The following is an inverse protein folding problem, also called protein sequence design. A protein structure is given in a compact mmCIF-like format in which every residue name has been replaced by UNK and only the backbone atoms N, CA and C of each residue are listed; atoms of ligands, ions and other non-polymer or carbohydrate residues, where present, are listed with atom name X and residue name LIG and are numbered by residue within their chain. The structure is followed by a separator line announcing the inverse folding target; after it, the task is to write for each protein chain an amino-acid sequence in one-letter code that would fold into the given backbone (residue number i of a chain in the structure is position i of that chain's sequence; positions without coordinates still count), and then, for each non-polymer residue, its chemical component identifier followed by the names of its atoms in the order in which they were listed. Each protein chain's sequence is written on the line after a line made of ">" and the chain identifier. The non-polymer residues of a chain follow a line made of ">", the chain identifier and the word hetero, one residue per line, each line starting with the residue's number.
data_IF_529367613005
#
_entry.id   IF_529367613005
#
_cell.length_a   1.000
_cell.length_b   1.000
_cell.length_c   1.000
_cell.angle_alpha   90.00
_cell.angle_beta   90.00
_cell.angle_gamma   90.00
#
_symmetry.space_group_name_H-M   'P 1'
#
loop_
_entity.id
_entity.type
_entity.pdbx_description
1 polymer ?
#
# COMPACT_ATOMS: atom_id res chain seq x y z
N UNK A 1 -28.65 -7.66 4.03
CA UNK A 1 -28.27 -7.00 3.21
C UNK A 1 -26.74 -6.62 4.06
N UNK A 2 -25.43 -6.22 2.75
CA UNK A 2 -23.91 -5.85 3.18
C UNK A 2 -24.09 -4.56 2.98
N UNK A 3 -24.05 -4.02 4.21
CA UNK A 3 -23.53 -2.33 4.85
C UNK A 3 -22.40 -1.82 3.71
N UNK A 4 -22.50 -0.94 3.04
CA UNK A 4 -20.68 -0.62 2.21
C UNK A 4 -20.51 0.11 2.88
N UNK A 5 -19.19 0.52 2.60
CA UNK A 5 -18.28 1.47 3.82
C UNK A 5 -18.86 2.45 3.66
N UNK A 6 -19.51 3.58 2.38
CA UNK A 6 -20.01 4.62 2.42
C UNK A 6 -20.93 4.98 3.71
N UNK A 7 -21.95 3.81 3.67
CA UNK A 7 -23.16 3.55 4.57
C UNK A 7 -22.71 3.82 6.07
N UNK A 8 -21.11 3.97 6.27
CA UNK A 8 -20.69 3.61 7.90
C UNK A 8 -20.58 5.24 8.52
N UNK A 9 -20.75 6.28 7.14
CA UNK A 9 -20.47 7.98 7.47
C UNK A 9 -21.34 7.91 8.26
N UNK A 10 -21.13 8.67 9.64
CA UNK A 10 -22.03 9.53 10.37
C UNK A 10 -22.45 10.80 10.06
N UNK A 11 -23.39 11.59 10.27
CA UNK A 11 -23.39 12.92 10.56
C UNK A 11 -22.47 13.93 10.94
N UNK A 12 -21.79 14.59 11.06
CA UNK A 12 -20.83 15.47 11.64
C UNK A 12 -21.57 16.77 11.71
N UNK A 13 -21.84 17.23 12.67
CA UNK A 13 -22.25 18.51 13.97
C UNK A 13 -21.10 19.87 13.50
N UNK A 14 -19.54 19.48 13.35
CA UNK A 14 -18.74 20.55 12.74
C UNK A 14 -17.37 19.74 12.85
N UNK A 15 -16.42 20.52 12.02
CA UNK A 15 -15.47 20.36 11.39
C UNK A 15 -14.08 19.71 12.35
N UNK A 16 -14.78 19.60 14.04
CA UNK A 16 -13.94 18.90 14.65
C UNK A 16 -13.97 17.24 14.58
N UNK A 17 -15.77 17.12 14.92
CA UNK A 17 -16.01 15.55 14.72
C UNK A 17 -15.81 14.95 13.73
N UNK A 18 -15.63 15.91 12.23
CA UNK A 18 -15.15 15.40 11.41
C UNK A 18 -13.90 14.97 11.05
N UNK A 19 -12.69 15.78 11.78
CA UNK A 19 -11.38 15.92 11.98
C UNK A 19 -11.45 14.08 12.49
N UNK A 20 -12.05 14.37 13.92
CA UNK A 20 -12.01 13.10 15.18
C UNK A 20 -12.47 11.65 14.52
N UNK A 21 -13.28 11.80 13.36
CA UNK A 21 -13.73 10.93 12.41
C UNK A 21 -12.68 9.94 11.57
N UNK A 22 -12.33 11.17 10.63
CA UNK A 22 -10.69 10.63 10.59
C UNK A 22 -9.51 10.60 10.82
N UNK A 23 -9.07 11.01 12.04
CA UNK A 23 -8.36 10.34 13.10
C UNK A 23 -8.46 9.41 13.44
N UNK A 24 -9.29 8.94 13.22
CA UNK A 24 -9.86 7.64 14.36
C UNK A 24 -9.85 6.48 13.12
N UNK A 25 -10.19 6.87 11.65
CA UNK A 25 -9.64 5.85 11.01
C UNK A 25 -8.34 5.86 10.61
N UNK A 26 -7.75 6.82 10.49
CA UNK A 26 -6.25 6.91 9.93
C UNK A 26 -5.43 6.23 11.06
N UNK A 27 -5.97 5.82 12.63
CA UNK A 27 -5.55 5.22 13.26
C UNK A 27 -5.27 3.38 13.28
N UNK A 28 -6.32 3.39 11.86
CA UNK A 28 -6.30 2.10 11.74
C UNK A 28 -5.81 1.57 10.60
N UNK A 29 -6.03 2.93 9.50
CA UNK A 29 -5.23 2.34 8.24
C UNK A 29 -3.60 2.79 8.28
N UNK A 30 -3.23 3.80 9.11
CA UNK A 30 -1.34 3.58 8.95
C UNK A 30 -0.84 2.47 9.43
N UNK A 31 -1.63 1.37 10.38
CA UNK A 31 -0.99 0.40 11.10
C UNK A 31 -1.28 -1.03 9.60
N UNK A 32 -2.13 -0.94 9.07
CA UNK A 32 -2.82 -1.40 8.00
C UNK A 32 -1.75 -1.29 6.91
N UNK A 33 -1.22 -0.26 6.33
CA UNK A 33 -0.16 -0.03 5.30
C UNK A 33 1.14 -0.29 5.85
N UNK A 34 1.61 -0.29 6.79
CA UNK A 34 2.87 -0.20 7.71
C UNK A 34 2.87 -2.10 7.48
N UNK A 35 1.87 -2.80 7.78
CA UNK A 35 1.67 -4.26 7.17
C UNK A 35 2.13 -4.76 6.16
N UNK A 36 0.98 -3.71 5.15
CA UNK A 36 1.33 -3.96 3.86
C UNK A 36 2.70 -3.79 3.07
N UNK A 37 3.04 -2.95 3.76
CA UNK A 37 4.48 -2.65 3.41
C UNK A 37 5.59 -3.70 3.73
N UNK A 38 5.54 -4.10 5.28
CA UNK A 38 6.81 -5.35 5.46
C UNK A 38 6.68 -6.26 4.08
N UNK A 39 4.90 -6.81 4.28
CA UNK A 39 5.03 -7.69 3.01
C UNK A 39 5.52 -7.51 1.75
N UNK A 40 6.01 -6.45 1.26
CA UNK A 40 6.25 -6.04 -0.07
C UNK A 40 7.93 -5.91 0.06
N UNK A 41 8.71 -6.12 1.53
CA UNK A 41 9.87 -6.08 1.92
C UNK A 41 10.08 -7.20 1.47
N UNK A 42 9.20 -8.36 2.14
CA UNK A 42 9.16 -10.18 1.92
C UNK A 42 9.31 -10.17 0.31
N UNK A 43 8.61 -9.60 -0.77
CA UNK A 43 8.78 -10.12 -1.86
C UNK A 43 10.20 -9.56 -2.90
N UNK A 44 10.54 -8.10 -2.19
CA UNK A 44 11.91 -7.72 -2.43
C UNK A 44 13.13 -8.81 -2.10
N UNK A 45 13.04 -9.48 -1.08
CA UNK A 45 14.12 -10.70 -0.52
C UNK A 45 13.56 -12.18 -1.45
N UNK A 46 12.32 -12.12 -1.72
CA UNK A 46 12.53 -13.21 -2.84
C UNK A 46 12.80 -12.86 -4.81
N UNK A 47 13.23 -11.94 -4.71
CA UNK A 47 13.62 -11.58 -6.02
C UNK A 47 14.85 -11.66 -6.35
N UNK A 48 15.82 -11.92 -7.56
CA UNK A 48 17.19 -12.34 -7.49
C UNK A 48 17.93 -11.14 -7.95
N UNK A 49 16.84 -10.39 -8.61
CA UNK A 49 17.29 -9.32 -9.26
C UNK A 49 16.72 -7.63 -8.95
N UNK A 50 17.27 -6.45 -9.08
CA UNK A 50 17.05 -5.39 -9.19
C UNK A 50 16.03 -4.53 -10.06
N UNK A 51 15.85 -5.42 -11.25
CA UNK A 51 14.58 -5.46 -12.36
C UNK A 51 13.85 -5.66 -12.56
N UNK A 52 13.24 -7.03 -11.40
CA UNK A 52 12.40 -7.56 -11.19
C UNK A 52 11.30 -6.50 -10.06
N UNK A 53 11.71 -5.51 -9.55
CA UNK A 53 11.52 -5.03 -8.14
C UNK A 53 10.06 -4.05 -8.52
N UNK A 54 10.16 -4.00 -10.08
CA UNK A 54 8.58 -3.53 -10.46
C UNK A 54 8.03 -4.18 -11.73
N UNK A 55 7.04 -4.64 -11.01
CA UNK A 55 6.32 -5.72 -11.71
C UNK A 55 4.60 -4.91 -12.13
N UNK A 56 5.22 -4.68 -13.17
CA UNK A 56 3.58 -3.95 -13.91
C UNK A 56 2.16 -4.53 -14.33
N UNK A 57 2.21 -5.98 -14.65
CA UNK A 57 0.92 -6.75 -14.78
C UNK A 57 0.53 -6.59 -13.47
N UNK A 58 1.48 -7.05 -12.07
CA UNK A 58 0.76 -7.45 -10.57
C UNK A 58 0.59 -5.81 -10.02
N UNK A 59 1.17 -4.74 -10.95
CA UNK A 59 0.59 -3.33 -10.40
C UNK A 59 -0.99 -3.39 -10.88
N UNK A 60 -1.33 -3.02 -12.10
CA UNK A 60 -2.48 -3.57 -12.94
C UNK A 60 -3.98 -4.61 -12.14
N UNK A 61 -2.83 -5.54 -11.74
CA UNK A 61 -4.21 -6.38 -11.42
C UNK A 61 -4.55 -5.68 -9.42
N UNK A 62 -3.60 -5.16 -9.13
CA UNK A 62 -3.92 -4.45 -7.98
C UNK A 62 -4.89 -3.45 -7.91
N UNK A 63 -4.95 -2.53 -9.17
CA UNK A 63 -5.27 -1.42 -9.80
C UNK A 63 -7.05 -2.21 -10.08
N UNK A 64 -6.74 -3.14 -10.78
CA UNK A 64 -8.42 -3.51 -11.22
C UNK A 64 -8.91 -3.62 -10.08
N UNK A 65 -8.30 -4.27 -8.80
CA UNK A 65 -9.00 -5.31 -7.71
C UNK A 65 -9.25 -3.95 -6.99
N UNK A 66 -8.54 -3.03 -6.80
CA UNK A 66 -9.10 -1.65 -5.69
C UNK A 66 -9.88 -1.21 -6.59
N UNK A 67 -9.95 -0.74 -7.43
CA UNK A 67 -11.29 0.19 -8.48
C UNK A 67 -12.11 -0.70 -8.44
N UNK A 68 -12.41 -2.10 -8.23
CA UNK A 68 -13.95 -2.91 -8.67
C UNK A 68 -14.21 -2.70 -6.53
N UNK A 69 -13.35 -2.93 -5.70
CA UNK A 69 -13.80 -2.71 -4.55
C UNK A 69 -14.43 -1.67 -4.07
N UNK A 70 -13.68 -0.22 -4.71
CA UNK A 70 -14.62 1.05 -4.15
C UNK A 70 -15.73 1.40 -4.84
N UNK A 71 -16.05 0.93 -5.97
CA UNK A 71 -17.12 1.14 -6.90
C UNK A 71 -18.30 0.22 -5.86
N UNK A 72 -17.96 -1.05 -4.84
CA UNK A 72 -18.86 -1.51 -4.61
C UNK A 72 -19.07 -1.29 -3.13
N UNK A 73 -17.78 -0.38 -2.87
CA UNK A 73 -18.27 0.02 -1.07
C UNK A 73 -19.08 1.74 -1.15
N UNK A 74 -19.27 1.83 -2.11
CA UNK A 74 -19.62 3.15 -3.23
C UNK A 74 -18.74 4.45 -2.89
N UNK A 75 -17.11 4.00 -2.98
CA UNK A 75 -16.39 5.19 -3.33
C UNK A 75 -16.21 5.18 -5.06
N UNK A 76 -15.27 6.23 -5.28
CA UNK A 76 -14.70 6.87 -6.45
C UNK A 76 -13.84 6.10 -6.76
N UNK A 77 -13.98 5.29 -8.10
CA UNK A 77 -12.60 4.28 -8.23
C UNK A 77 -11.63 5.39 -8.73
N UNK A 78 -11.40 6.32 -9.54
CA UNK A 78 -10.52 6.80 -10.02
C UNK A 78 -9.72 7.60 -8.75
N UNK A 79 -10.56 7.90 -7.83
CA UNK A 79 -9.94 8.59 -6.14
C UNK A 79 -8.89 7.26 -5.50
N UNK A 80 -9.32 6.02 -5.36
CA UNK A 80 -8.57 4.66 -4.97
C UNK A 80 -8.02 4.55 -6.03
N UNK A 81 -7.67 4.75 -7.08
CA UNK A 81 -6.46 4.66 -8.24
C UNK A 81 -5.39 5.20 -8.03
N UNK A 82 -5.55 6.41 -7.91
CA UNK A 82 -4.66 7.38 -7.50
C UNK A 82 -3.55 6.80 -6.25
N UNK A 83 -4.27 6.73 -5.12
CA UNK A 83 -4.00 6.64 -3.97
C UNK A 83 -3.35 5.41 -3.82
N UNK A 84 -3.34 3.76 -4.67
CA UNK A 84 -3.03 3.10 -4.80
C UNK A 84 -1.88 3.27 -5.54
N UNK A 85 -1.85 3.53 -6.72
CA UNK A 85 -0.51 4.02 -7.51
C UNK A 85 0.41 4.64 -6.90
N UNK A 86 0.36 6.27 -6.07
CA UNK A 86 1.06 6.87 -4.93
C UNK A 86 2.11 5.50 -4.34
N UNK A 87 0.69 4.91 -3.57
CA UNK A 87 1.42 4.12 -2.36
C UNK A 87 2.42 3.28 -2.97
N UNK A 88 1.86 2.79 -3.93
CA UNK A 88 2.97 1.41 -5.09
C UNK A 88 4.39 1.88 -5.12
N UNK A 89 4.34 3.22 -5.76
CA UNK A 89 5.35 4.11 -6.42
C UNK A 89 6.13 4.24 -4.95
N UNK A 90 5.95 4.32 -3.84
CA UNK A 90 6.46 4.99 -2.69
C UNK A 90 6.93 3.84 -1.96
N UNK A 91 7.00 2.43 -1.90
CA UNK A 91 6.75 1.46 -1.43
C UNK A 91 8.06 1.12 -2.34
N UNK A 92 8.39 0.81 -3.47
CA UNK A 92 9.51 1.04 -4.58
C UNK A 92 10.29 1.67 -4.21
N UNK A 93 10.47 3.27 -4.27
CA UNK A 93 11.49 4.03 -3.88
C UNK A 93 12.01 3.99 -2.03
N UNK A 94 11.18 3.33 -1.31
CA UNK A 94 11.95 2.94 -0.15
C UNK A 94 12.72 1.62 -0.16
N UNK A 95 11.99 0.66 -0.90
CA UNK A 95 12.91 -0.65 -1.26
C UNK A 95 14.58 -0.21 -1.93
N UNK A 96 14.20 0.25 -3.19
CA UNK A 96 15.37 0.77 -3.51
C UNK A 96 16.27 1.02 -2.80
N UNK A 97 16.35 2.04 -2.02
CA UNK A 97 16.99 3.17 -0.27
C UNK A 97 17.63 1.70 0.39
N UNK A 98 16.09 1.09 1.20
CA UNK A 98 16.73 0.21 1.73
C UNK A 98 17.46 -0.66 1.33
N UNK A 99 17.52 -1.40 0.14
CA UNK A 99 18.56 -2.33 -0.61
C UNK A 99 20.18 -1.52 -1.05
N UNK A 100 19.84 -0.50 -1.10
CA UNK A 100 21.18 0.14 -1.35
C UNK A 100 21.71 0.55 0.10
N UNK A 101 21.39 0.70 1.27
CA UNK A 101 21.82 0.78 2.36
C UNK A 101 22.32 -0.64 3.00
N UNK A 102 21.61 -1.78 2.25
CA UNK A 102 21.71 -3.26 2.89
C UNK A 102 23.38 -3.87 1.96
N UNK A 103 23.26 -3.34 0.96
CA UNK A 103 24.70 -3.41 -0.02
C UNK A 103 26.04 -3.01 0.66
N UNK A 104 25.68 -1.64 0.76
CA UNK A 104 26.12 -0.53 1.61
C UNK A 104 27.60 -1.28 3.07
N UNK A 105 26.29 -2.12 3.65
CA UNK A 105 26.51 -2.00 4.75
C UNK A 105 27.32 -3.70 4.50
N UNK A 106 27.87 -4.19 3.56
CA UNK A 106 28.06 -5.67 3.24
C UNK A 106 27.18 -7.07 3.45
N UNK A 107 26.04 -6.38 3.53
CA UNK A 107 24.96 -7.82 4.54
C UNK A 107 24.35 -8.54 2.84
N UNK A 108 24.53 -8.41 1.50
CA UNK A 108 24.66 -8.68 0.54
C UNK A 108 25.47 -9.40 -0.01
N UNK A 109 26.21 -10.34 0.71
CA UNK A 109 27.52 -10.87 0.36
C UNK A 109 28.08 -12.25 0.21
N UNK A 110 26.34 -13.15 1.23
CA UNK A 110 26.70 -14.52 1.15
C UNK A 110 25.86 -15.48 -0.11
N UNK A 111 26.43 -15.71 -0.89
CA UNK A 111 25.65 -16.53 -2.19
C UNK A 111 25.41 -17.50 -1.85
N UNK A 112 24.28 -18.42 -1.80
CA UNK A 112 23.82 -19.43 -1.68
C UNK A 112 24.48 -20.11 -2.68
N UNK A 113 25.88 -20.56 -2.52
CA UNK A 113 26.47 -21.40 -3.13
C UNK A 113 25.53 -22.92 -3.67
N UNK A 114 25.30 -23.54 -4.67
CA UNK A 114 24.34 -24.47 -5.13
C UNK A 114 23.89 -25.52 -4.12
#
# INVERSE_FOLDING_TARGET
>A
MTTRAIDKTQPCASMAEVRARIDALDDILVPLLVERGGYMTQAALNKPREDQVRDEARIEAIVQRVRARAAAEGGEPDVIEAIYRSMMEAYIAYEHREFARLCAEGRKGQEVTP
#
